data_IF_313657732295
#
_entry.id   IF_313657732295
#
_cell.length_a   1.000
_cell.length_b   1.000
_cell.length_c   1.000
_cell.angle_alpha   90.00
_cell.angle_beta   90.00
_cell.angle_gamma   90.00
#
_symmetry.space_group_name_H-M   'P 1'
#
loop_
_entity.id
_entity.type
_entity.pdbx_description
1 polymer ?
#
# COMPACT_ATOMS: atom_id res chain seq x y z
N UNK A 1 24.96 20.65 -7.84
CA UNK A 1 24.06 20.94 -7.49
C UNK A 1 22.93 21.04 -7.63
N UNK A 2 22.68 19.29 -8.25
CA UNK A 2 21.63 18.70 -8.63
C UNK A 2 21.74 17.53 -7.93
N UNK A 3 21.34 17.10 -7.50
CA UNK A 3 20.91 15.15 -7.13
C UNK A 3 20.02 15.06 -5.82
N UNK A 4 20.24 15.89 -4.69
CA UNK A 4 19.64 15.62 -3.36
C UNK A 4 18.14 15.80 -3.89
N UNK A 5 17.74 16.78 -4.69
CA UNK A 5 16.10 17.11 -4.26
C UNK A 5 15.32 15.84 -5.70
N UNK A 6 16.31 14.63 -6.39
CA UNK A 6 15.71 13.63 -7.13
C UNK A 6 15.72 12.83 -6.58
N UNK A 7 16.34 12.38 -5.57
CA UNK A 7 16.14 11.17 -5.04
C UNK A 7 15.55 10.96 -4.26
N UNK A 8 15.09 12.59 -3.48
CA UNK A 8 13.49 12.46 -2.59
C UNK A 8 12.40 12.22 -3.67
N UNK A 9 12.51 12.18 -4.69
CA UNK A 9 11.44 12.12 -5.27
C UNK A 9 10.57 10.41 -6.13
N UNK A 10 11.70 9.63 -5.27
CA UNK A 10 11.76 8.21 -5.69
C UNK A 10 10.80 7.67 -4.22
N UNK A 11 10.41 8.51 -3.75
CA UNK A 11 9.13 7.53 -2.72
C UNK A 11 8.25 7.04 -4.15
N UNK A 12 7.99 5.68 -3.96
CA UNK A 12 6.75 4.80 -4.27
C UNK A 12 6.04 5.66 -5.17
N UNK A 13 6.16 5.69 -6.66
CA UNK A 13 5.13 6.10 -7.46
C UNK A 13 4.52 4.61 -7.59
N UNK A 14 3.57 4.08 -6.73
CA UNK A 14 2.76 2.98 -7.16
C UNK A 14 1.59 4.04 -7.89
N UNK A 15 1.45 3.78 -9.38
CA UNK A 15 0.58 4.32 -9.99
C UNK A 15 -0.81 4.17 -10.07
N UNK A 16 -0.82 2.77 -9.32
CA UNK A 16 -2.42 2.25 -8.96
C UNK A 16 -3.05 3.86 -7.70
N UNK A 17 -2.11 3.77 -6.50
CA UNK A 17 -2.51 5.06 -5.55
C UNK A 17 -2.28 6.20 -6.03
N UNK A 18 -1.93 6.81 -7.30
CA UNK A 18 -2.03 7.78 -7.71
C UNK A 18 -3.15 7.78 -8.55
N UNK A 19 -3.61 6.95 -9.50
CA UNK A 19 -4.74 6.67 -9.68
C UNK A 19 -6.27 6.75 -8.69
N UNK A 20 -5.92 6.06 -7.79
CA UNK A 20 -6.75 6.34 -6.96
C UNK A 20 -6.79 7.77 -6.03
N UNK A 21 -5.90 8.05 -5.56
CA UNK A 21 -5.79 10.07 -5.26
C UNK A 21 -6.70 10.42 -6.51
N UNK A 22 -6.40 10.71 -7.96
CA UNK A 22 -6.88 11.46 -8.58
C UNK A 22 -8.44 11.32 -8.70
N UNK A 23 -9.12 9.77 -8.79
CA UNK A 23 -9.97 9.50 -8.67
C UNK A 23 -10.89 10.13 -6.99
N UNK A 24 -10.24 9.60 -6.58
CA UNK A 24 -10.90 10.63 -5.27
C UNK A 24 -11.41 12.32 -5.11
N UNK A 25 -10.04 12.76 -5.70
CA UNK A 25 -10.08 14.47 -5.72
C UNK A 25 -11.16 14.72 -6.87
N UNK A 26 -11.36 13.95 -7.80
CA UNK A 26 -12.37 14.19 -9.42
C UNK A 26 -13.83 14.01 -8.42
N UNK A 27 -13.86 13.04 -7.96
CA UNK A 27 -15.36 12.61 -7.44
C UNK A 27 -15.85 13.72 -6.33
N UNK A 28 -14.87 13.76 -5.15
CA UNK A 28 -14.90 15.07 -3.73
C UNK A 28 -15.28 16.32 -4.55
N UNK A 29 -14.91 16.50 -5.96
CA UNK A 29 -15.36 17.87 -6.42
C UNK A 29 -16.53 18.02 -7.13
N UNK A 30 -16.86 16.84 -8.02
CA UNK A 30 -17.86 16.61 -8.35
C UNK A 30 -19.19 16.48 -8.03
N UNK A 31 -18.87 15.56 -6.92
CA UNK A 31 -20.83 15.02 -5.97
C UNK A 31 -20.23 15.82 -4.88
N UNK A 32 -19.03 16.52 -4.67
CA UNK A 32 -19.38 17.41 -3.43
C UNK A 32 -20.13 16.53 -1.88
N UNK A 33 -21.12 17.20 -1.26
CA UNK A 33 -21.91 16.46 -0.18
C UNK A 33 -22.75 15.19 -0.13
N UNK A 34 -22.25 14.72 -1.81
CA UNK A 34 -23.24 13.49 -2.26
C UNK A 34 -22.06 12.55 -2.14
N UNK A 35 -20.77 12.50 -2.35
CA UNK A 35 -19.87 11.90 -2.09
C UNK A 35 -19.59 11.87 -0.73
N UNK A 36 -19.71 9.98 -0.47
CA UNK A 36 -19.48 9.67 1.39
C UNK A 36 -17.99 8.74 1.34
N UNK A 37 -17.68 7.77 0.91
CA UNK A 37 -16.71 7.73 0.57
C UNK A 37 -16.37 7.07 -0.69
N UNK A 38 -14.26 6.36 -0.85
CA UNK A 38 -13.78 5.90 -1.37
C UNK A 38 -13.31 4.27 -1.07
N UNK A 39 -13.68 3.23 -1.27
CA UNK A 39 -12.57 1.95 -0.88
C UNK A 39 -11.76 1.47 -2.34
N UNK A 40 -10.52 1.78 -2.60
CA UNK A 40 -10.15 1.40 -3.24
C UNK A 40 -8.93 0.03 -2.48
N UNK A 41 -9.14 -1.50 -3.11
CA UNK A 41 -8.32 -2.49 -3.40
C UNK A 41 -7.21 -2.16 -3.72
N UNK A 42 -6.45 -3.02 -3.98
CA UNK A 42 -5.27 -2.96 -4.49
C UNK A 42 -5.69 -3.56 -6.18
N UNK A 43 -5.05 -3.01 -6.85
CA UNK A 43 -4.90 -3.34 -8.18
C UNK A 43 -5.83 -4.54 -8.85
N UNK A 44 -4.66 -5.82 -8.44
CA UNK A 44 -5.45 -7.12 -8.38
C UNK A 44 -6.61 -7.63 -7.86
N UNK A 45 -7.02 -7.16 -6.72
CA UNK A 45 -8.22 -7.37 -5.98
C UNK A 45 -9.30 -7.00 -6.50
N UNK A 46 -10.32 -7.68 -6.03
CA UNK A 46 -11.39 -7.82 -6.71
C UNK A 46 -13.24 -8.29 -5.93
N UNK A 47 -14.25 -7.21 -5.75
CA UNK A 47 -15.27 -7.67 -5.58
C UNK A 47 -16.55 -7.30 -5.86
N UNK A 48 -17.15 -8.37 -7.11
CA UNK A 48 -17.94 -8.04 -7.87
C UNK A 48 -17.05 -7.45 -9.25
N UNK A 49 -16.54 -7.92 -9.58
CA UNK A 49 -15.22 -7.42 -10.85
C UNK A 49 -14.92 -5.87 -10.49
N UNK A 50 -14.65 -5.71 -9.11
CA UNK A 50 -14.38 -4.13 -9.25
C UNK A 50 -13.61 -4.04 -8.06
N UNK A 51 -12.86 -3.49 -8.24
CA UNK A 51 -11.55 -2.92 -7.53
C UNK A 51 -11.65 -1.63 -6.50
N UNK A 52 -12.63 -0.88 -7.46
CA UNK A 52 -12.70 0.07 -6.53
C UNK A 52 -14.45 0.50 -6.03
N UNK A 53 -14.84 0.67 -5.27
CA UNK A 53 -16.11 1.38 -4.38
C UNK A 53 -16.27 2.25 -4.06
N UNK A 54 -17.36 2.99 -4.65
CA UNK A 54 -17.46 4.77 -4.41
C UNK A 54 -19.02 4.26 -4.05
N UNK A 55 -19.17 5.27 -2.85
CA UNK A 55 -20.65 5.27 -2.15
C UNK A 55 -20.48 6.67 -1.87
N UNK A 56 -21.72 6.47 -2.40
CA UNK A 56 -22.63 7.81 -1.91
C UNK A 56 -23.73 8.05 -1.49
N UNK A 57 -24.48 9.39 -1.40
CA UNK A 57 -26.14 9.87 -0.11
C UNK A 57 -26.66 8.73 -1.14
N UNK A 58 -26.95 8.55 -2.31
CA UNK A 58 -28.07 8.15 -2.94
C UNK A 58 -27.84 7.98 -4.52
N UNK A 59 -27.93 6.67 -5.14
CA UNK A 59 -27.38 6.18 -6.27
C UNK A 59 -28.69 7.05 -7.27
N UNK A 60 -28.40 7.66 -8.05
CA UNK A 60 -29.60 8.18 -9.20
C UNK A 60 -28.12 8.51 -10.54
N UNK A 61 -28.97 8.97 -11.65
CA UNK A 61 -28.60 8.91 -13.09
C UNK A 61 -27.23 10.28 -13.10
N UNK A 62 -27.50 11.38 -12.14
CA UNK A 62 -26.61 12.16 -12.21
C UNK A 62 -25.35 11.71 -12.04
N UNK A 63 -25.66 10.68 -10.25
CA UNK A 63 -24.46 10.22 -10.13
C UNK A 63 -24.06 9.26 -10.84
N UNK A 64 -24.16 8.82 -11.56
CA UNK A 64 -23.87 7.06 -12.41
C UNK A 64 -22.90 8.16 -13.25
N UNK A 65 -23.64 8.95 -13.70
CA UNK A 65 -22.81 9.56 -15.05
C UNK A 65 -21.64 10.58 -14.96
N UNK A 66 -21.81 11.29 -13.32
CA UNK A 66 -20.52 11.61 -12.64
C UNK A 66 -19.09 11.19 -12.48
N UNK A 67 -19.43 9.74 -12.03
CA UNK A 67 -18.68 8.30 -11.34
C UNK A 67 -17.96 8.22 -13.01
N UNK A 68 -18.62 7.72 -13.99
CA UNK A 68 -17.83 7.04 -14.99
C UNK A 68 -17.02 8.01 -15.52
N UNK A 69 -17.78 9.47 -15.91
CA UNK A 69 -16.83 10.18 -16.43
C UNK A 69 -15.43 10.06 -15.74
N UNK A 70 -15.88 10.27 -14.43
CA UNK A 70 -14.81 10.35 -13.23
C UNK A 70 -13.35 9.11 -13.47
N UNK A 71 -13.81 8.10 -14.00
CA UNK A 71 -13.50 6.80 -14.23
C UNK A 71 -12.60 6.38 -15.05
N UNK A 72 -12.97 7.21 -16.47
CA UNK A 72 -13.01 6.95 -17.61
C UNK A 72 -11.72 8.48 -17.66
N UNK A 73 -11.75 9.00 -17.34
CA UNK A 73 -10.84 10.36 -17.77
C UNK A 73 -9.36 10.18 -16.23
N UNK A 74 -9.37 9.03 -15.31
CA UNK A 74 -8.68 8.34 -14.65
C UNK A 74 -7.76 7.56 -15.26
N UNK A 75 -8.64 6.18 -16.02
CA UNK A 75 -8.08 5.31 -17.15
C UNK A 75 -7.41 5.81 -18.52
N UNK A 76 -7.63 7.02 -18.25
CA UNK A 76 -7.06 7.19 -19.96
C UNK A 76 -5.92 8.18 -19.82
N UNK A 77 -5.49 8.56 -18.73
CA UNK A 77 -4.01 9.11 -17.94
C UNK A 77 -3.24 8.26 -17.14
N UNK A 78 -3.77 7.03 -16.71
CA UNK A 78 -2.84 5.72 -15.66
C UNK A 78 -2.84 4.35 -16.47
N UNK A 79 -1.38 4.00 -16.55
CA UNK A 79 -1.49 2.52 -17.16
C UNK A 79 -1.82 1.47 -15.93
N UNK A 80 -3.11 1.68 -15.40
CA UNK A 80 -3.53 0.69 -14.32
C UNK A 80 -5.67 0.98 -14.73
N UNK A 81 -5.75 0.46 -14.37
CA UNK A 81 -7.52 -0.43 -14.57
C UNK A 81 -8.36 -0.11 -13.07
N UNK A 82 -8.79 1.00 -13.09
CA UNK A 82 -10.14 1.34 -12.21
C UNK A 82 -11.36 0.66 -12.95
N UNK A 83 -11.91 -0.73 -12.15
CA UNK A 83 -13.13 -0.95 -12.23
C UNK A 83 -13.85 -0.52 -10.82
N UNK A 84 -15.36 0.16 -11.23
CA UNK A 84 -15.62 0.70 -10.13
C UNK A 84 -17.08 0.05 -9.37
N UNK A 85 -17.67 -0.18 -8.62
CA UNK A 85 -18.64 -0.73 -7.82
C UNK A 85 -19.25 0.62 -7.18
N UNK A 86 -20.63 1.36 -7.51
CA UNK A 86 -21.30 2.13 -6.82
C UNK A 86 -22.32 1.94 -5.87
N UNK A 87 -22.17 2.09 -5.10
CA UNK A 87 -24.13 1.64 -4.20
C UNK A 87 -23.80 3.51 -2.79
N UNK A 88 -24.85 2.99 -2.30
CA UNK A 88 -25.66 4.47 -1.37
C UNK A 88 -24.98 4.05 -0.29
N UNK A 89 -24.34 4.72 0.83
CA UNK A 89 -24.08 4.59 1.69
C UNK A 89 -25.12 3.66 2.96
N UNK A 90 -26.29 3.75 2.52
CA UNK A 90 -27.01 2.67 3.62
C UNK A 90 -26.89 1.03 3.41
N UNK A 91 -26.04 0.88 1.92
CA UNK A 91 -25.92 -0.30 1.25
C UNK A 91 -24.36 -0.74 2.32
N UNK A 92 -25.00 -1.03 4.02
CA UNK A 92 -23.92 -1.85 4.72
C UNK A 92 -23.28 -2.72 4.28
N UNK A 93 -23.79 -3.34 4.12
CA UNK A 93 -23.41 -5.31 3.85
C UNK A 93 -21.90 -4.80 2.00
N UNK A 94 -22.30 -4.07 1.17
CA UNK A 94 -21.44 -4.07 0.16
C UNK A 94 -20.40 -3.30 0.98
N UNK A 95 -20.59 -2.33 1.88
CA UNK A 95 -19.54 -1.68 2.00
C UNK A 95 -18.30 -2.26 2.92
N UNK A 96 -18.66 -3.05 4.16
CA UNK A 96 -18.85 -4.80 4.78
C UNK A 96 -17.83 -5.33 3.80
N UNK A 97 -18.34 -6.06 3.04
CA UNK A 97 -17.61 -7.16 1.82
C UNK A 97 -16.42 -6.81 1.60
N UNK A 98 -16.13 -4.93 1.03
CA UNK A 98 -15.29 -4.06 0.42
C UNK A 98 -13.90 -4.14 1.65
N UNK A 99 -14.97 -3.69 2.64
CA UNK A 99 -13.45 -3.34 3.58
C UNK A 99 -12.84 -4.74 4.64
N UNK A 100 -14.00 -6.06 4.37
CA UNK A 100 -13.17 -6.94 4.96
C UNK A 100 -12.03 -7.63 4.23
N UNK A 101 -11.92 -7.17 2.49
CA UNK A 101 -10.68 -7.74 1.89
C UNK A 101 -9.45 -6.72 2.24
N UNK A 102 -9.58 -5.74 2.40
CA UNK A 102 -8.79 -4.90 2.74
C UNK A 102 -7.94 -5.33 4.57
N UNK A 103 -9.11 -5.57 5.20
CA UNK A 103 -8.87 -6.24 6.67
C UNK A 103 -7.50 -7.63 6.98
N UNK A 104 -8.45 -8.39 5.69
CA UNK A 104 -7.35 -9.82 5.56
C UNK A 104 -6.15 -9.74 5.07
N UNK A 105 -5.83 -8.51 4.21
CA UNK A 105 -4.57 -8.17 3.21
C UNK A 105 -3.64 -7.94 4.81
N UNK A 106 -4.34 -6.76 5.11
CA UNK A 106 -3.63 -5.78 6.81
C UNK A 106 -3.26 -6.89 7.40
N UNK A 107 -4.27 -8.06 7.83
CA UNK A 107 -4.04 -8.98 9.01
C UNK A 107 -2.47 -9.90 8.16
N UNK A 108 -2.90 -10.22 6.95
CA UNK A 108 -1.86 -11.09 6.48
C UNK A 108 -0.12 -10.34 6.49
N UNK A 109 -0.43 -9.16 5.97
CA UNK A 109 0.93 -8.20 5.96
C UNK A 109 1.35 -8.62 7.88
N UNK A 110 0.55 -8.29 8.64
CA UNK A 110 1.18 -8.43 9.60
C UNK A 110 1.68 -9.66 10.23
N UNK A 111 1.16 -10.86 9.88
CA UNK A 111 1.52 -12.05 10.28
C UNK A 111 2.42 -12.28 9.91
N UNK A 112 2.35 -12.35 8.22
CA UNK A 112 3.89 -12.11 7.25
C UNK A 112 5.41 -11.53 8.20
N UNK A 113 4.58 -9.76 8.55
CA UNK A 113 5.93 -9.09 8.93
C UNK A 113 6.44 -9.98 10.41
N UNK A 114 5.26 -10.24 11.27
CA UNK A 114 6.02 -10.99 12.75
C UNK A 114 6.38 -12.87 12.11
N UNK A 115 6.21 -13.39 11.17
CA UNK A 115 7.18 -14.40 10.81
C UNK A 115 8.63 -13.98 10.77
N UNK A 116 8.71 -13.00 9.53
CA UNK A 116 9.36 -12.71 9.06
C UNK A 116 10.70 -12.07 10.52
N UNK A 117 10.05 -11.53 11.58
CA UNK A 117 11.19 -11.25 12.35
C UNK A 117 11.33 -12.34 13.45
N UNK A 118 10.34 -13.19 14.10
CA UNK A 118 10.61 -14.49 14.64
C UNK A 118 11.83 -15.44 13.67
N UNK A 119 11.85 -15.55 12.10
CA UNK A 119 13.13 -15.98 11.58
C UNK A 119 14.28 -15.06 11.74
N UNK A 120 14.80 -14.02 12.03
CA UNK A 120 15.48 -13.63 11.57
C UNK A 120 15.95 -12.89 13.54
N UNK A 121 15.32 -13.08 14.06
CA UNK A 121 15.62 -12.91 15.69
C UNK A 121 16.72 -13.49 16.08
N UNK A 122 17.61 -13.84 15.60
CA UNK A 122 18.75 -14.83 16.18
C UNK A 122 20.50 -13.84 15.70
N UNK A 123 20.02 -13.17 14.44
CA UNK A 123 20.82 -13.05 13.70
C UNK A 123 20.76 -10.89 13.56
N UNK A 124 19.24 -10.83 13.64
CA UNK A 124 18.95 -9.53 13.69
C UNK A 124 19.21 -8.30 15.02
N UNK A 125 19.62 -7.42 15.83
CA UNK A 125 19.36 -6.61 16.76
C UNK A 125 17.72 -6.19 16.64
N UNK A 126 17.88 -5.73 15.56
CA UNK A 126 16.56 -4.80 15.34
C UNK A 126 15.46 -5.16 14.05
N UNK A 127 14.41 -5.40 13.71
CA UNK A 127 13.57 -5.47 12.65
C UNK A 127 12.44 -4.57 12.77
N UNK A 128 12.50 -3.36 11.74
CA UNK A 128 11.34 -2.37 11.77
C UNK A 128 10.95 -2.25 10.71
N UNK A 129 9.72 -2.57 10.78
CA UNK A 129 8.52 -1.61 9.52
C UNK A 129 9.26 -0.39 9.47
N UNK A 130 9.66 -0.43 7.79
CA UNK A 130 9.86 1.21 7.20
C UNK A 130 10.09 1.23 5.72
N UNK A 131 9.20 1.77 5.30
CA UNK A 131 9.48 2.07 3.75
C UNK A 131 11.04 3.10 3.47
N UNK A 132 12.09 2.02 3.06
CA UNK A 132 13.23 2.56 2.83
C UNK A 132 13.79 2.26 1.42
N UNK A 133 14.02 3.29 0.56
CA UNK A 133 14.03 2.76 -1.06
C UNK A 133 12.89 1.81 -1.33
N UNK A 134 12.92 0.54 -1.66
CA UNK A 134 12.58 -0.07 -2.15
C UNK A 134 12.11 -1.76 -1.53
N UNK A 135 12.52 -1.27 0.34
CA UNK A 135 12.20 -2.09 0.83
C UNK A 135 10.76 -1.71 2.11
N UNK A 136 10.30 -2.80 2.50
CA UNK A 136 9.12 -2.21 3.51
C UNK A 136 9.17 -2.34 4.86
N UNK A 137 10.95 -3.42 4.88
CA UNK A 137 11.13 -3.81 6.37
C UNK A 137 12.60 -3.35 6.44
N UNK A 138 13.38 -2.88 7.60
CA UNK A 138 14.76 -2.71 8.00
C UNK A 138 15.12 -3.32 8.91
N UNK A 139 16.00 -4.29 8.56
CA UNK A 139 16.83 -5.09 9.27
C UNK A 139 18.53 -4.49 10.09
N UNK A 140 18.10 -5.11 10.79
CA UNK A 140 19.09 -3.75 11.80
C UNK A 140 20.40 -4.94 12.20
N UNK A 141 21.52 -5.32 11.96
CA UNK A 141 22.23 -5.86 12.21
C UNK A 141 23.93 -5.91 13.17
N UNK A 142 24.56 -6.53 13.63
CA UNK A 142 25.70 -5.98 14.29
C UNK A 142 27.13 -6.14 13.21
N UNK A 143 27.09 -7.05 12.08
CA UNK A 143 27.68 -6.61 11.12
C UNK A 143 27.00 -7.40 9.89
N UNK A 144 26.80 -6.73 8.66
CA UNK A 144 26.19 -7.17 7.63
C UNK A 144 27.84 -7.67 6.80
N UNK A 145 27.64 -9.09 6.96
CA UNK A 145 28.38 -10.14 6.07
C UNK A 145 27.21 -10.72 5.43
N UNK A 146 28.34 -11.65 4.57
CA UNK A 146 27.05 -13.01 3.35
C UNK A 146 27.11 -13.79 4.05
N UNK A 147 26.85 -14.65 5.38
CA UNK A 147 26.01 -15.32 5.72
C UNK A 147 24.62 -14.89 6.77
N UNK A 148 25.11 -13.74 7.03
CA UNK A 148 23.71 -12.84 7.42
C UNK A 148 22.63 -12.23 6.13
N UNK A 149 23.48 -12.16 4.96
CA UNK A 149 22.88 -11.86 3.78
C UNK A 149 21.60 -13.08 3.26
N UNK A 150 22.81 -14.07 3.57
CA UNK A 150 21.84 -15.30 2.91
C UNK A 150 20.88 -15.95 4.28
N UNK A 151 21.13 -15.67 5.34
CA UNK A 151 19.91 -16.37 5.98
C UNK A 151 19.06 -15.04 6.12
N UNK A 152 18.92 -13.81 5.75
CA UNK A 152 17.74 -12.90 5.70
C UNK A 152 17.14 -13.62 4.62
N UNK A 153 18.06 -13.54 3.38
CA UNK A 153 17.32 -13.96 2.07
C UNK A 153 16.25 -14.73 2.08
N UNK A 154 16.96 -15.79 2.35
CA UNK A 154 16.26 -17.08 3.09
C UNK A 154 14.99 -17.11 3.87
N UNK A 155 15.23 -16.24 4.59
CA UNK A 155 14.09 -16.14 5.57
C UNK A 155 12.77 -14.97 4.71
N UNK A 156 12.86 -14.29 4.18
CA UNK A 156 12.49 -13.88 2.79
C UNK A 156 11.51 -14.62 2.00
N UNK A 157 12.36 -15.32 1.73
CA UNK A 157 11.98 -16.00 0.29
C UNK A 157 10.99 -17.48 1.06
N UNK A 158 11.24 -17.63 2.18
CA UNK A 158 10.12 -18.49 2.98
C UNK A 158 9.14 -17.67 3.55
N UNK A 159 8.71 -16.70 4.11
CA UNK A 159 7.51 -16.04 4.10
C UNK A 159 7.03 -15.22 3.00
N UNK A 160 7.60 -14.68 2.26
CA UNK A 160 7.26 -14.52 1.00
C UNK A 160 6.35 -15.76 0.27
N UNK A 161 6.64 -17.22 0.25
CA UNK A 161 6.18 -18.26 -0.36
C UNK A 161 4.57 -18.79 0.75
N UNK A 162 4.18 -18.30 2.08
CA UNK A 162 3.22 -18.65 2.80
C UNK A 162 2.83 -17.16 2.74
N UNK A 163 2.71 -16.36 1.98
CA UNK A 163 2.08 -15.04 2.65
C UNK A 163 1.52 -14.17 1.12
N UNK A 164 0.26 -13.58 0.63
CA UNK A 164 0.22 -12.72 -0.46
C UNK A 164 0.91 -11.48 0.23
N UNK A 165 1.41 -11.00 1.50
CA UNK A 165 2.19 -9.70 1.58
C UNK A 165 3.54 -10.36 1.49
N UNK A 166 4.42 -9.28 0.26
CA UNK A 166 5.52 -9.51 0.04
C UNK A 166 6.32 -8.40 1.02
N UNK A 167 7.23 -9.48 1.67
CA UNK A 167 8.42 -8.82 2.66
C UNK A 167 9.61 -8.57 1.30
N UNK A 168 9.45 -7.40 1.61
CA UNK A 168 11.48 -6.67 1.06
C UNK A 168 12.20 -5.94 2.28
N UNK A 169 13.83 -6.31 2.05
CA UNK A 169 14.25 -6.03 3.65
C UNK A 169 15.49 -5.21 2.65
N UNK A 170 15.92 -3.51 3.58
CA UNK A 170 16.75 -3.36 3.58
C UNK A 170 17.35 -3.86 4.85
N UNK A 171 19.03 -4.01 4.58
CA UNK A 171 19.74 -4.69 6.01
C UNK A 171 20.98 -3.92 6.04
N UNK A 172 20.94 -2.63 7.28
CA UNK A 172 22.58 -2.47 8.11
C UNK A 172 22.90 -2.73 8.92
N UNK A 173 24.08 -2.17 9.43
CA UNK A 173 24.91 -2.44 10.75
C UNK A 173 24.24 -1.51 11.46
N UNK A 174 24.64 -1.68 13.06
CA UNK A 174 24.24 -0.88 13.71
C UNK A 174 24.77 0.70 13.86
N UNK A 175 25.77 0.96 13.26
CA UNK A 175 26.49 1.97 12.79
C UNK A 175 25.88 2.73 12.19
N UNK A 176 25.50 1.80 11.03
CA UNK A 176 24.69 2.49 9.98
C UNK A 176 23.35 3.17 9.87
N UNK A 177 22.71 2.56 11.11
CA UNK A 177 21.53 3.12 11.77
C UNK A 177 21.31 4.11 12.48
N UNK A 178 22.38 4.34 13.38
CA UNK A 178 22.25 5.74 14.04
C UNK A 178 22.82 6.40 13.31
N UNK A 179 23.29 6.28 11.90
CA UNK A 179 23.35 7.59 11.17
C UNK A 179 21.98 7.86 10.40
N UNK A 180 20.74 7.39 9.90
CA UNK A 180 20.10 7.49 9.31
C UNK A 180 18.71 7.14 10.24
N UNK A 181 18.94 7.13 11.71
CA UNK A 181 17.79 6.80 12.53
C UNK A 181 16.91 7.99 13.12
N UNK A 182 17.04 9.21 12.82
CA UNK A 182 16.37 10.63 12.66
C UNK A 182 15.74 10.59 11.78
N UNK A 183 16.32 10.76 10.35
CA UNK A 183 15.68 10.69 9.55
C UNK A 183 14.37 9.46 8.70
N UNK A 184 14.31 8.07 9.36
CA UNK A 184 13.38 7.21 9.66
C UNK A 184 11.93 7.86 11.14
N UNK A 185 12.46 8.41 12.01
CA UNK A 185 11.12 9.38 12.77
C UNK A 185 10.43 10.52 12.47
N UNK A 186 11.17 10.71 11.26
CA UNK A 186 10.67 12.52 10.31
C UNK A 186 9.24 11.98 9.59
N UNK A 187 8.96 10.94 8.69
CA UNK A 187 7.52 10.27 8.40
C UNK A 187 6.74 10.14 9.50
N UNK A 188 5.85 11.19 9.64
CA UNK A 188 4.36 11.29 10.46
C UNK A 188 3.38 12.07 9.22
#
# INVERSE_FOLDING_TARGET
MIDELFLMYKLVNDEWSKAVSELFQLLSTSLRNRFAMLIALDEDSFVYDSNVLVVVDKVDDEVRDKVAEAVIEVNSHHDCTISYYLTSKDDVNTIRVFSSVKEKKKEDCEDAFKEFKEKVKSIARDVIKAEIYDSNVLVVVDKVDDEVRDKVAEAVIEVNSHHDCTISYYLLSSEEYEKIRGTIKGSK
#
